data_IF_644151631172
#
_entry.id   IF_644151631172
#
_cell.length_a   1.000
_cell.length_b   1.000
_cell.length_c   1.000
_cell.angle_alpha   90.00
_cell.angle_beta   90.00
_cell.angle_gamma   90.00
#
_symmetry.space_group_name_H-M   'P 1'
#
loop_
_entity.id
_entity.type
_entity.pdbx_description
1 polymer ?
#
# COMPACT_ATOMS: atom_id res chain seq x y z
N UNK A 1 -10.15 -14.01 -8.18
CA UNK A 1 -10.35 -12.26 -8.39
C UNK A 1 -11.54 -11.53 -8.25
N UNK A 2 -11.43 -10.10 -8.03
CA UNK A 2 -12.46 -9.16 -7.55
C UNK A 2 -12.98 -8.79 -8.63
N UNK A 3 -12.77 -8.61 -9.48
CA UNK A 3 -12.81 -7.50 -10.76
C UNK A 3 -12.91 -8.96 -12.04
N UNK A 4 -13.99 -8.55 -12.86
CA UNK A 4 -14.09 -9.65 -13.84
C UNK A 4 -14.66 -8.58 -14.90
N UNK A 5 -15.21 -9.30 -16.41
CA UNK A 5 -15.87 -8.50 -17.65
C UNK A 5 -17.06 -9.04 -17.36
N UNK A 6 -18.43 -7.89 -18.03
CA UNK A 6 -19.43 -8.72 -18.59
C UNK A 6 -19.00 -8.50 -20.50
N UNK A 7 -20.34 -9.14 -20.67
CA UNK A 7 -20.72 -9.26 -21.87
C UNK A 7 -20.32 -7.92 -23.11
N UNK A 8 -20.69 -7.08 -22.46
CA UNK A 8 -20.11 -5.58 -22.55
C UNK A 8 -18.68 -5.22 -22.87
N UNK A 9 -17.64 -5.84 -21.98
CA UNK A 9 -16.48 -5.86 -21.87
C UNK A 9 -16.49 -4.70 -20.78
N UNK A 10 -17.83 -4.40 -19.43
CA UNK A 10 -17.69 -3.97 -18.67
C UNK A 10 -17.44 -4.24 -17.36
N UNK A 11 -16.37 -3.73 -16.79
CA UNK A 11 -16.34 -4.18 -15.48
C UNK A 11 -17.44 -4.29 -14.16
N UNK A 12 -16.76 -5.80 -13.66
CA UNK A 12 -17.62 -6.19 -12.70
C UNK A 12 -17.28 -6.74 -11.61
N UNK A 13 -18.38 -6.55 -10.27
CA UNK A 13 -16.94 -6.69 -9.15
C UNK A 13 -17.85 -8.12 -8.28
N UNK A 14 -17.25 -8.97 -7.67
CA UNK A 14 -17.70 -10.09 -7.05
C UNK A 14 -18.23 -9.88 -5.80
N UNK A 15 -18.40 -8.83 -5.41
CA UNK A 15 -19.40 -8.24 -3.95
C UNK A 15 -20.65 -7.94 -4.66
N UNK A 16 -21.08 -8.23 -5.91
CA UNK A 16 -21.99 -7.74 -6.21
C UNK A 16 -23.38 -8.92 -5.42
N UNK A 17 -24.54 -8.24 -5.21
CA UNK A 17 -25.82 -8.90 -4.64
C UNK A 17 -26.33 -9.84 -5.57
N UNK A 18 -26.31 -9.81 -6.91
CA UNK A 18 -26.45 -10.57 -8.00
C UNK A 18 -25.98 -11.82 -8.13
N UNK A 19 -25.59 -12.52 -8.76
CA UNK A 19 -24.89 -13.34 -8.93
C UNK A 19 -24.86 -13.47 -10.91
N UNK A 20 -23.63 -13.18 -11.67
CA UNK A 20 -23.50 -12.91 -12.63
C UNK A 20 -23.73 -14.16 -13.70
N UNK A 21 -24.29 -14.61 -14.63
CA UNK A 21 -24.36 -15.50 -15.08
C UNK A 21 -23.37 -15.62 -16.41
N UNK A 22 -23.17 -14.26 -17.19
CA UNK A 22 -21.44 -14.03 -17.74
C UNK A 22 -20.55 -13.26 -17.40
N UNK A 23 -19.56 -13.60 -17.01
CA UNK A 23 -18.57 -12.93 -16.58
C UNK A 23 -17.11 -13.68 -16.88
N UNK A 24 -16.10 -12.60 -17.78
CA UNK A 24 -14.82 -13.36 -18.24
C UNK A 24 -13.73 -12.29 -17.59
N UNK A 25 -12.73 -13.51 -17.63
CA UNK A 25 -11.11 -12.72 -17.63
C UNK A 25 -11.21 -11.58 -18.18
N UNK A 26 -10.77 -10.66 -17.41
CA UNK A 26 -10.11 -9.47 -17.85
C UNK A 26 -8.29 -9.36 -18.41
N UNK A 27 -7.72 -10.53 -18.48
CA UNK A 27 -6.57 -10.92 -19.03
C UNK A 27 -6.66 -11.79 -19.85
N UNK A 28 -7.31 -13.05 -19.47
CA UNK A 28 -7.29 -14.38 -20.98
C UNK A 28 -8.45 -13.67 -22.23
N UNK A 29 -9.61 -13.37 -21.13
CA UNK A 29 -11.20 -13.44 -22.39
C UNK A 29 -11.66 -14.85 -21.93
N UNK A 30 -11.38 -15.76 -21.05
CA UNK A 30 -11.94 -17.27 -21.27
C UNK A 30 -13.54 -16.70 -19.96
N UNK A 31 -14.20 -17.17 -20.34
CA UNK A 31 -15.39 -17.09 -19.02
C UNK A 31 -14.95 -17.96 -17.73
N UNK A 32 -15.58 -16.87 -16.84
CA UNK A 32 -15.14 -17.21 -15.34
C UNK A 32 -16.71 -17.92 -14.61
N UNK A 33 -16.07 -18.41 -13.37
CA UNK A 33 -17.59 -18.57 -12.63
C UNK A 33 -17.41 -18.02 -11.56
N UNK A 34 -18.70 -17.15 -11.26
CA UNK A 34 -18.92 -16.00 -9.86
C UNK A 34 -19.39 -17.02 -8.83
N UNK A 35 -18.48 -17.15 -7.79
CA UNK A 35 -18.55 -17.90 -6.86
C UNK A 35 -19.12 -16.80 -5.64
N UNK A 36 -20.46 -16.98 -4.88
CA UNK A 36 -21.06 -16.32 -4.18
C UNK A 36 -21.40 -17.42 -2.51
N UNK A 37 -20.62 -18.11 -2.20
CA UNK A 37 -20.59 -19.19 -1.33
C UNK A 37 -21.03 -18.31 -0.31
N UNK A 38 -21.16 -19.32 1.13
CA UNK A 38 -21.40 -18.23 2.50
C UNK A 38 -20.22 -18.80 3.27
N UNK A 39 -18.89 -19.44 2.23
CA UNK A 39 -17.96 -20.02 3.35
C UNK A 39 -16.76 -19.21 3.22
N UNK A 40 -16.37 -19.16 1.43
CA UNK A 40 -15.41 -17.78 0.83
C UNK A 40 -15.97 -17.08 0.64
N UNK A 41 -15.08 -15.75 0.74
CA UNK A 41 -15.39 -14.25 0.22
C UNK A 41 -16.05 -14.29 -1.71
N UNK A 42 -16.83 -13.67 -1.93
CA UNK A 42 -17.42 -13.90 -3.29
C UNK A 42 -16.19 -13.17 -4.26
N UNK A 43 -16.25 -14.19 -5.41
CA UNK A 43 -14.85 -14.03 -5.93
C UNK A 43 -15.14 -14.58 -7.71
N UNK A 44 -14.54 -14.34 -8.46
CA UNK A 44 -14.35 -15.28 -9.41
C UNK A 44 -13.33 -15.96 -9.87
N UNK A 45 -13.90 -17.52 -10.34
CA UNK A 45 -12.60 -18.28 -10.60
C UNK A 45 -12.65 -18.70 -11.79
N UNK A 46 -11.38 -18.83 -12.41
CA UNK A 46 -11.32 -19.73 -13.97
C UNK A 46 -12.26 -21.51 -13.79
N UNK A 47 -12.16 -22.03 -14.78
CA UNK A 47 -12.14 -23.43 -14.81
C UNK A 47 -10.90 -23.71 -14.79
N UNK A 48 -11.05 -25.24 -14.04
CA UNK A 48 -9.80 -25.82 -13.69
C UNK A 48 -8.85 -26.30 -15.26
N UNK A 49 -9.59 -25.99 -15.76
CA UNK A 49 -8.67 -26.76 -17.67
C UNK A 49 -7.94 -25.01 -17.92
N UNK A 50 -7.94 -24.34 -17.07
CA UNK A 50 -7.72 -22.75 -18.20
C UNK A 50 -6.30 -23.02 -17.76
N UNK A 51 -5.34 -22.44 -19.17
CA UNK A 51 -4.11 -22.19 -18.96
C UNK A 51 -3.91 -20.79 -18.13
N UNK A 52 -4.84 -20.43 -17.87
CA UNK A 52 -4.58 -18.72 -17.72
C UNK A 52 -4.19 -18.66 -16.19
N UNK A 53 -2.83 -18.32 -16.03
CA UNK A 53 -2.00 -18.12 -14.60
C UNK A 53 -2.88 -16.90 -13.85
N UNK A 54 -3.51 -16.27 -14.36
CA UNK A 54 -4.11 -15.23 -13.27
C UNK A 54 -5.58 -15.50 -12.87
N UNK A 55 -4.56 -14.66 -11.36
CA UNK A 55 -6.40 -15.68 -10.09
C UNK A 55 -6.30 -16.82 -9.56
N UNK A 56 -5.68 -17.64 -10.67
CA UNK A 56 -5.08 -19.23 -9.85
C UNK A 56 -5.07 -19.17 -8.34
N UNK A 57 -5.21 -20.35 -7.97
CA UNK A 57 -5.28 -20.58 -6.30
C UNK A 57 -3.75 -19.87 -6.17
N UNK A 58 -2.41 -20.29 -6.72
CA UNK A 58 -1.55 -19.82 -6.44
C UNK A 58 -0.95 -17.92 -6.41
N UNK A 59 -1.97 -17.33 -6.65
CA UNK A 59 -2.37 -16.22 -6.90
C UNK A 59 -3.39 -15.56 -6.43
N UNK A 60 -4.05 -16.53 -5.63
CA UNK A 60 -5.48 -16.64 -4.67
C UNK A 60 -5.26 -14.98 -3.61
N UNK A 61 -5.64 -14.07 -3.82
CA UNK A 61 -5.25 -12.89 -2.55
C UNK A 61 -5.57 -13.72 -1.52
N UNK A 62 -4.93 -13.21 -0.28
CA UNK A 62 -5.16 -13.90 0.95
C UNK A 62 -6.11 -12.73 1.78
N UNK A 63 -6.96 -12.95 2.72
CA UNK A 63 -7.56 -11.92 3.11
C UNK A 63 -7.51 -10.58 3.52
N UNK A 64 -5.82 -10.34 4.11
CA UNK A 64 -5.12 -9.31 4.16
C UNK A 64 -5.02 -8.50 2.90
N UNK A 65 -5.08 -8.99 1.81
CA UNK A 65 -4.64 -8.75 0.38
C UNK A 65 -6.11 -8.13 -0.17
N UNK A 66 -6.92 -8.91 0.39
CA UNK A 66 -8.34 -8.34 0.19
C UNK A 66 -8.99 -7.45 0.78
N UNK A 67 -8.51 -7.19 1.99
CA UNK A 67 -8.73 -5.96 2.78
C UNK A 67 -8.04 -4.94 2.46
N UNK A 68 -6.74 -4.91 2.21
CA UNK A 68 -6.30 -3.72 1.49
C UNK A 68 -6.72 -3.11 0.06
N UNK A 69 -7.40 -3.81 -0.22
CA UNK A 69 -7.94 -3.57 -1.46
C UNK A 69 -9.42 -2.53 -1.38
N UNK A 70 -9.79 -3.17 -0.22
CA UNK A 70 -11.56 -2.98 -0.15
C UNK A 70 -11.42 -1.42 0.67
N UNK A 71 -9.89 -0.90 1.36
CA UNK A 71 -10.01 0.38 1.63
C UNK A 71 -9.80 1.42 0.17
N UNK A 72 -10.18 1.22 -0.74
CA UNK A 72 -10.35 2.14 -1.66
C UNK A 72 -11.30 1.76 -2.74
N UNK A 73 -11.84 2.93 -3.25
CA UNK A 73 -12.93 2.98 -4.20
C UNK A 73 -12.99 1.62 -5.50
N UNK A 74 -14.26 1.19 -6.02
CA UNK A 74 -14.60 -0.65 -6.24
C UNK A 74 -13.44 -0.25 -8.27
N UNK A 75 -13.66 0.97 -8.22
CA UNK A 75 -13.51 1.39 -9.73
C UNK A 75 -11.59 1.98 -9.88
N UNK A 76 -10.92 1.84 -8.19
CA UNK A 76 -9.39 2.03 -8.96
C UNK A 76 -9.01 0.85 -8.29
N UNK A 77 -9.54 -0.21 -8.11
CA UNK A 77 -9.31 -1.72 -7.53
C UNK A 77 -8.82 -2.79 -9.10
N UNK A 78 -7.80 -3.84 -9.31
CA UNK A 78 -7.31 -4.61 -10.21
C UNK A 78 -7.53 -3.80 -11.55
N UNK A 79 -7.06 -2.68 -11.95
CA UNK A 79 -6.49 -2.03 -12.93
C UNK A 79 -5.84 -2.17 -14.18
N UNK A 80 -6.29 -2.59 -15.24
CA UNK A 80 -5.70 -3.42 -16.57
C UNK A 80 -4.82 -2.49 -16.64
N UNK A 81 -3.37 -2.54 -17.13
CA UNK A 81 -2.55 -1.85 -18.12
C UNK A 81 -2.05 -2.59 -19.10
N UNK A 82 -1.71 -2.77 -20.19
CA UNK A 82 -1.44 -3.04 -21.72
C UNK A 82 0.07 -2.64 -21.91
N UNK A 83 1.05 -3.94 -22.18
CA UNK A 83 2.03 -3.34 -23.14
C UNK A 83 1.76 -2.80 -24.46
N UNK A 84 2.90 -2.67 -25.13
CA UNK A 84 3.21 -1.98 -26.82
C UNK A 84 2.10 -2.80 -27.74
N UNK A 85 1.92 -3.72 -27.55
CA UNK A 85 1.07 -4.59 -27.84
C UNK A 85 -0.25 -4.91 -27.88
N UNK A 86 -1.00 -3.87 -26.95
CA UNK A 86 -2.25 -4.14 -26.59
C UNK A 86 -2.73 -5.25 -25.45
N UNK A 87 -1.58 -6.29 -25.22
CA UNK A 87 -1.95 -7.15 -24.48
C UNK A 87 -2.08 -6.57 -23.23
N UNK A 88 -2.66 -7.26 -22.03
CA UNK A 88 -2.99 -6.99 -20.59
C UNK A 88 -1.89 -7.70 -20.30
N UNK A 89 -0.52 -6.79 -19.67
CA UNK A 89 0.82 -6.82 -19.12
C UNK A 89 0.98 -6.87 -17.46
N UNK A 90 -0.30 -6.29 -16.75
CA UNK A 90 -0.02 -5.84 -15.54
C UNK A 90 -1.10 -5.67 -14.82
N UNK A 91 -1.71 -6.47 -13.73
CA UNK A 91 -3.11 -5.32 -12.79
C UNK A 91 -2.69 -5.04 -11.86
N UNK A 92 -2.94 -3.73 -11.29
CA UNK A 92 -2.86 -2.89 -10.51
C UNK A 92 -3.07 -3.39 -9.52
N UNK A 93 -3.06 -3.52 -8.50
CA UNK A 93 -4.06 -4.00 -7.02
C UNK A 93 -4.72 -2.18 -6.88
N UNK A 94 -4.41 -1.37 -6.91
CA UNK A 94 -4.94 0.25 -6.97
C UNK A 94 -4.41 0.88 -7.76
N UNK A 95 -4.92 1.78 -8.98
CA UNK A 95 -4.93 2.65 -9.66
C UNK A 95 -5.50 3.86 -9.18
N UNK A 96 -5.21 5.24 -8.62
CA UNK A 96 -5.41 5.92 -8.60
C UNK A 96 -5.50 7.39 -9.85
N UNK A 97 -6.01 7.31 -10.38
CA UNK A 97 -5.93 8.49 -11.76
C UNK A 97 -5.70 9.60 -11.65
N UNK A 98 -6.49 10.41 -10.52
CA UNK A 98 -6.58 11.82 -10.33
C UNK A 98 -4.85 12.39 -9.97
N UNK A 99 -4.03 11.25 -9.01
CA UNK A 99 -2.39 11.53 -9.14
C UNK A 99 -1.71 10.72 -9.65
N UNK A 100 -2.21 10.23 -10.62
CA UNK A 100 -1.48 9.13 -11.63
C UNK A 100 -0.77 7.81 -10.71
N UNK A 101 -1.30 7.74 -9.90
CA UNK A 101 -0.30 6.37 -8.33
C UNK A 101 -0.73 5.31 -8.52
N UNK A 102 -0.23 4.33 -8.84
CA UNK A 102 0.19 2.98 -8.71
C UNK A 102 -0.15 2.47 -7.08
N UNK A 103 -0.88 1.74 -6.52
CA UNK A 103 -0.39 0.95 -4.96
C UNK A 103 -0.72 -0.67 -4.87
N UNK A 104 0.92 -1.16 -5.34
CA UNK A 104 0.25 -2.67 -4.71
C UNK A 104 0.99 -3.32 -3.23
N UNK A 105 0.09 -4.22 -3.33
CA UNK A 105 0.39 -4.85 -2.36
C UNK A 105 0.71 -6.14 -2.07
N UNK A 106 1.78 -6.38 -1.66
CA UNK A 106 2.90 -7.79 -0.99
C UNK A 106 2.32 -8.52 -0.05
N UNK A 107 1.53 -9.78 -0.18
CA UNK A 107 1.57 -10.90 0.95
C UNK A 107 2.73 -11.79 0.50
N UNK A 108 2.97 -12.60 -0.34
CA UNK A 108 3.51 -13.53 -0.50
C UNK A 108 4.93 -12.92 -1.10
N UNK A 109 5.75 -14.51 -1.36
CA UNK A 109 7.74 -13.68 -2.13
C UNK A 109 7.03 -13.31 -3.71
N UNK A 110 7.68 -11.89 -3.53
CA UNK A 110 8.04 -11.71 -5.04
C UNK A 110 9.39 -11.69 -5.27
N UNK A 111 9.50 -12.21 -6.58
CA UNK A 111 11.02 -12.39 -7.63
C UNK A 111 11.47 -10.69 -7.46
N UNK A 112 12.95 -10.41 -7.66
CA UNK A 112 13.40 -9.13 -8.08
C UNK A 112 12.56 -8.73 -9.56
N UNK A 113 12.82 -9.72 -10.67
CA UNK A 113 12.50 -9.39 -11.71
C UNK A 113 11.42 -8.80 -11.91
N UNK A 114 10.18 -9.95 -11.06
CA UNK A 114 8.68 -8.70 -11.00
C UNK A 114 8.68 -7.81 -10.48
N UNK A 115 9.29 -7.60 -9.14
CA UNK A 115 9.39 -6.09 -8.39
C UNK A 115 9.12 -5.47 -9.43
N UNK A 116 10.76 -5.33 -9.88
CA UNK A 116 11.66 -4.36 -11.10
C UNK A 116 10.69 -4.39 -12.40
N UNK A 117 10.44 -5.22 -12.90
CA UNK A 117 9.47 -4.57 -14.11
C UNK A 117 8.11 -4.31 -14.09
N UNK A 118 8.03 -4.74 -13.13
CA UNK A 118 6.17 -3.69 -12.87
C UNK A 118 6.47 -2.42 -12.25
N UNK A 119 7.90 -2.01 -11.50
CA UNK A 119 8.10 -0.96 -11.13
C UNK A 119 8.61 0.26 -12.48
N UNK A 120 9.39 -0.39 -12.99
CA UNK A 120 9.67 0.31 -14.13
C UNK A 120 9.15 0.74 -15.33
N UNK A 121 7.61 -0.39 -15.11
CA UNK A 121 6.72 -0.36 -17.02
C UNK A 121 5.82 1.28 -16.27
N UNK A 122 5.35 0.79 -14.80
CA UNK A 122 4.71 2.35 -14.31
C UNK A 122 5.72 3.04 -14.29
N UNK A 123 6.42 3.26 -13.71
CA UNK A 123 7.28 4.64 -13.92
C UNK A 123 7.99 4.87 -15.17
N UNK A 124 7.98 4.26 -16.21
CA UNK A 124 8.49 4.87 -17.54
C UNK A 124 7.42 5.81 -18.16
N UNK A 125 6.48 5.12 -17.80
CA UNK A 125 5.11 5.57 -18.22
C UNK A 125 4.42 6.43 -17.06
N UNK A 126 5.42 7.26 -16.86
CA UNK A 126 4.97 8.59 -15.96
C UNK A 126 3.87 8.44 -14.69
N UNK A 127 3.96 7.20 -14.34
CA UNK A 127 3.33 6.99 -13.47
C UNK A 127 3.92 6.76 -12.09
N UNK A 128 3.94 7.16 -10.86
CA UNK A 128 4.32 7.00 -9.08
C UNK A 128 3.61 5.66 -8.97
N UNK A 129 4.39 5.15 -8.39
CA UNK A 129 4.21 3.03 -7.35
C UNK A 129 4.53 3.47 -6.22
N UNK A 130 4.02 2.65 -5.12
CA UNK A 130 4.01 2.38 -4.15
C UNK A 130 3.52 1.04 -3.40
N UNK A 131 4.63 0.31 -3.11
CA UNK A 131 4.58 -1.37 -1.91
C UNK A 131 4.43 -0.78 -0.85
N UNK A 132 3.59 -2.38 -0.53
CA UNK A 132 2.92 -2.21 0.72
C UNK A 132 3.28 -3.19 1.23
N UNK A 133 4.40 -4.18 1.72
CA UNK A 133 4.49 -5.29 2.19
C UNK A 133 3.47 -5.59 3.39
N UNK A 134 3.45 -6.59 3.44
CA UNK A 134 2.52 -7.09 4.49
C UNK A 134 3.97 -7.86 5.42
N UNK A 135 3.97 -7.29 6.66
CA UNK A 135 4.76 -7.79 7.83
C UNK A 135 3.87 -8.33 8.90
N UNK A 136 2.67 -8.30 8.58
CA UNK A 136 1.56 -8.10 10.26
C UNK A 136 1.98 -9.43 10.81
N UNK A 137 2.14 -10.99 10.09
CA UNK A 137 1.98 -12.33 10.61
C UNK A 137 3.56 -12.14 11.20
N UNK A 138 3.50 -13.24 11.74
CA UNK A 138 4.53 -13.74 12.91
C UNK A 138 4.81 -14.87 12.10
N UNK A 139 4.72 -15.45 10.88
CA UNK A 139 4.70 -17.10 10.65
C UNK A 139 6.11 -16.66 10.13
N UNK A 140 7.27 -18.16 10.03
CA UNK A 140 8.50 -18.45 9.73
C UNK A 140 8.97 -18.22 8.61
N UNK A 141 7.22 -18.50 7.48
CA UNK A 141 7.47 -18.67 6.45
C UNK A 141 7.86 -16.98 5.49
N UNK A 142 7.15 -16.27 6.04
CA UNK A 142 7.30 -15.14 5.13
C UNK A 142 8.17 -14.15 5.70
N UNK A 143 9.60 -14.32 6.61
CA UNK A 143 10.56 -13.38 6.69
C UNK A 143 9.70 -12.91 7.68
N UNK A 144 10.87 -11.34 8.51
CA UNK A 144 10.27 -11.21 9.65
C UNK A 144 11.13 -9.87 10.16
N UNK A 145 10.97 -8.42 10.22
CA UNK A 145 11.46 -7.81 10.61
C UNK A 145 11.96 -7.46 11.64
N UNK A 146 13.40 -7.51 12.01
CA UNK A 146 13.82 -7.81 13.90
C UNK A 146 14.41 -6.22 13.64
N UNK A 147 13.76 -5.58 14.93
CA UNK A 147 14.36 -4.31 15.22
C UNK A 147 16.16 -4.92 16.23
N UNK A 148 16.90 -4.07 15.23
CA UNK A 148 17.97 -3.68 15.88
C UNK A 148 18.64 -2.79 16.61
N UNK A 149 19.24 -2.44 17.63
CA UNK A 149 19.76 -1.66 18.20
C UNK A 149 20.40 -0.95 17.34
N UNK A 150 21.57 0.18 17.04
CA UNK A 150 22.03 0.86 16.47
C UNK A 150 23.22 0.72 17.58
N UNK A 151 23.96 0.18 17.88
CA UNK A 151 25.21 0.59 18.84
C UNK A 151 26.03 1.39 18.20
N UNK A 152 26.27 2.55 18.84
CA UNK A 152 27.19 3.78 18.56
C UNK A 152 26.95 4.62 17.56
N UNK A 153 25.94 5.51 17.30
CA UNK A 153 25.90 6.78 16.89
C UNK A 153 25.33 7.48 17.51
N UNK A 154 25.61 9.05 18.66
CA UNK A 154 24.84 9.91 18.65
C UNK A 154 23.49 10.25 18.90
N UNK A 155 22.58 9.56 17.83
CA UNK A 155 21.24 10.34 17.53
C UNK A 155 20.48 9.54 17.98
N UNK A 156 19.44 10.53 18.92
CA UNK A 156 18.44 9.26 19.20
C UNK A 156 16.98 9.60 18.37
N UNK A 157 17.38 9.37 17.14
CA UNK A 157 16.11 9.68 15.97
C UNK A 157 16.73 8.44 15.25
N UNK A 158 17.87 8.04 15.75
CA UNK A 158 18.83 6.63 14.52
C UNK A 158 18.72 5.33 15.26
N UNK A 159 17.96 5.50 16.82
CA UNK A 159 17.73 3.88 17.91
C UNK A 159 18.11 2.69 17.23
N UNK A 160 17.55 2.55 16.14
CA UNK A 160 16.88 1.36 15.76
C UNK A 160 17.02 1.68 13.98
N UNK A 161 17.65 0.40 13.24
CA UNK A 161 17.53 -0.41 12.43
C UNK A 161 16.73 -1.83 12.40
N UNK A 162 16.07 -1.37 11.67
CA UNK A 162 15.10 -3.03 11.37
C UNK A 162 15.98 -3.65 10.17
N UNK A 163 16.55 -4.85 10.66
CA UNK A 163 16.98 -6.49 9.57
C UNK A 163 16.35 -7.13 9.13
N UNK A 164 16.26 -7.14 7.92
CA UNK A 164 15.40 -8.10 6.92
C UNK A 164 16.20 -9.14 6.71
N UNK A 165 15.40 -10.75 8.05
CA UNK A 165 15.97 -12.12 7.57
C UNK A 165 15.56 -12.43 6.22
N UNK A 166 17.27 -13.09 5.39
CA UNK A 166 16.88 -13.93 4.01
C UNK A 166 15.95 -13.93 3.11
N UNK A 167 15.00 -12.93 3.43
CA UNK A 167 14.24 -12.55 2.35
C UNK A 167 15.34 -11.53 1.27
N UNK A 168 15.71 -12.60 0.47
CA UNK A 168 16.36 -11.77 -0.81
C UNK A 168 15.62 -11.12 -2.05
N UNK A 169 14.57 -10.40 -1.48
CA UNK A 169 12.87 -10.04 -2.07
C UNK A 169 13.66 -8.41 -2.87
N UNK A 170 14.27 -7.85 -1.13
CA UNK A 170 14.62 -6.47 -1.47
C UNK A 170 16.24 -6.24 -1.78
N UNK A 171 17.23 -7.54 -1.23
CA UNK A 171 18.21 -7.25 -1.59
C UNK A 171 18.43 -7.70 -2.84
N UNK A 172 18.14 -8.16 -4.06
CA UNK A 172 18.15 -7.68 -5.24
C UNK A 172 17.70 -6.44 -6.04
N UNK A 173 16.96 -5.89 -5.26
CA UNK A 173 16.68 -4.41 -5.50
C UNK A 173 17.82 -3.02 -6.17
N UNK A 174 18.89 -3.90 -5.63
CA UNK A 174 20.01 -3.18 -6.35
C UNK A 174 19.94 -2.36 -7.84
N UNK A 175 19.82 -1.41 -8.27
CA UNK A 175 19.26 -1.32 -9.73
C UNK A 175 19.95 -1.04 -10.21
N UNK A 176 19.70 -1.44 -12.08
CA UNK A 176 19.67 -1.14 -12.92
C UNK A 176 18.94 0.33 -13.50
N UNK A 177 18.09 1.11 -12.04
CA UNK A 177 17.90 1.94 -12.10
C UNK A 177 19.25 3.62 -12.10
N UNK A 178 19.40 3.18 -13.33
CA UNK A 178 20.15 4.31 -13.87
C UNK A 178 19.49 5.48 -14.59
N UNK A 179 17.97 5.07 -14.94
CA UNK A 179 17.14 5.97 -15.60
C UNK A 179 15.83 6.20 -14.83
N UNK A 180 15.73 5.93 -13.59
CA UNK A 180 14.82 6.75 -13.10
C UNK A 180 15.03 8.03 -12.11
N UNK A 181 14.48 9.30 -12.58
CA UNK A 181 15.39 10.54 -12.56
C UNK A 181 15.28 11.04 -11.06
N UNK A 182 14.32 10.68 -10.14
CA UNK A 182 14.00 10.63 -9.29
C UNK A 182 13.94 9.82 -7.99
N UNK A 183 13.94 9.66 -6.78
CA UNK A 183 13.56 8.92 -5.84
C UNK A 183 11.74 9.37 -5.52
N UNK A 184 11.26 10.29 -6.28
CA UNK A 184 10.25 10.77 -5.83
C UNK A 184 8.28 10.11 -6.30
N UNK A 185 9.38 9.09 -7.57
CA UNK A 185 8.55 7.84 -8.02
C UNK A 185 7.74 6.64 -7.81
N UNK A 186 8.46 6.49 -6.50
CA UNK A 186 8.25 5.11 -5.81
C UNK A 186 8.36 5.30 -4.34
N UNK A 187 7.79 4.60 -3.71
CA UNK A 187 7.76 4.30 -2.32
C UNK A 187 7.46 2.88 -1.49
N UNK A 188 8.19 2.34 -0.75
CA UNK A 188 8.44 1.27 -0.42
C UNK A 188 7.91 1.09 1.29
N UNK A 189 6.31 0.56 1.85
CA UNK A 189 5.88 0.47 3.12
C UNK A 189 5.65 -0.46 3.21
N UNK A 190 6.00 -0.75 4.72
CA UNK A 190 5.31 -2.02 5.28
C UNK A 190 4.48 -1.81 5.88
N UNK A 191 3.35 -2.82 6.14
CA UNK A 191 2.25 -2.81 7.00
C UNK A 191 2.14 -4.11 8.24
N UNK A 192 2.43 -3.32 9.14
CA UNK A 192 2.79 -4.14 10.44
C UNK A 192 1.45 -4.65 11.15
N UNK A 193 0.19 -4.73 10.07
CA UNK A 193 -0.83 -5.11 10.60
C UNK A 193 -1.85 -4.33 11.89
N UNK A 194 -1.58 -3.08 12.25
CA UNK A 194 -2.08 -2.31 13.08
C UNK A 194 -2.78 -1.39 12.49
N UNK A 195 -4.46 -1.27 12.70
CA UNK A 195 -5.01 -0.26 12.35
C UNK A 195 -5.15 0.54 10.73
N UNK A 196 -4.78 -0.30 9.72
CA UNK A 196 -4.43 -0.29 8.19
C UNK A 196 -3.21 0.87 8.19
N UNK A 197 -2.41 1.07 9.11
CA UNK A 197 -0.92 1.90 9.39
C UNK A 197 -0.30 1.43 8.44
N UNK A 198 0.53 2.46 7.46
CA UNK A 198 1.81 1.72 6.93
C UNK A 198 2.93 2.56 7.47
N UNK A 199 4.15 2.25 7.58
CA UNK A 199 5.48 2.91 7.38
C UNK A 199 5.90 2.96 6.43
N UNK A 200 6.89 4.16 5.59
CA UNK A 200 7.61 4.07 4.51
C UNK A 200 8.75 3.47 4.81
N UNK A 201 9.82 3.11 4.55
CA UNK A 201 11.29 2.82 4.17
C UNK A 201 11.75 4.36 3.94
N UNK A 202 12.48 4.82 4.36
CA UNK A 202 13.49 6.21 4.53
C UNK A 202 14.88 6.42 4.26
N UNK A 203 15.35 5.22 4.74
CA UNK A 203 16.78 4.96 4.45
C UNK A 203 17.33 3.52 4.38
N UNK A 204 17.80 2.63 3.50
CA UNK A 204 18.26 1.36 3.50
C UNK A 204 19.58 1.47 3.09
N UNK A 205 20.15 0.06 3.15
CA UNK A 205 21.54 -0.44 2.72
C UNK A 205 21.21 -1.08 1.29
N UNK A 206 22.40 -1.44 0.54
CA UNK A 206 22.13 -1.62 -0.97
C UNK A 206 21.34 -2.96 -0.85
N UNK A 207 21.54 -3.51 -0.10
CA UNK A 207 20.54 -5.26 0.12
C UNK A 207 18.86 -4.77 0.75
N UNK A 208 18.67 -3.48 1.46
CA UNK A 208 17.56 -3.70 2.16
C UNK A 208 17.64 -4.68 3.30
N UNK A 209 18.92 -5.50 3.60
CA UNK A 209 19.35 -5.99 4.98
C UNK A 209 19.09 -5.12 6.14
N UNK A 210 19.11 -4.09 6.11
CA UNK A 210 19.00 -2.90 7.20
C UNK A 210 17.98 -2.08 6.29
N UNK A 211 17.26 -1.37 7.26
CA UNK A 211 15.95 0.00 7.46
C UNK A 211 15.87 0.51 7.78
N UNK A 212 15.67 1.51 7.69
CA UNK A 212 14.95 2.83 8.33
C UNK A 212 13.48 3.21 8.22
N UNK A 213 12.51 3.01 8.63
CA UNK A 213 11.41 3.18 8.83
C UNK A 213 10.85 4.94 9.39
N UNK A 214 9.90 5.11 8.34
CA UNK A 214 9.43 6.70 8.64
C UNK A 214 8.93 6.68 10.44
N UNK A 215 9.22 7.76 10.78
CA UNK A 215 8.53 7.26 11.96
C UNK A 215 6.85 8.27 11.94
N UNK A 216 6.45 8.79 10.91
CA UNK A 216 5.35 9.63 10.30
C UNK A 216 4.55 8.49 9.31
N UNK A 217 3.96 7.88 10.34
CA UNK A 217 2.74 6.71 9.72
C UNK A 217 1.83 7.36 8.83
N UNK A 218 1.41 6.35 7.68
CA UNK A 218 0.25 6.72 6.90
C UNK A 218 -0.64 5.56 7.16
N UNK A 219 -1.93 6.27 7.46
CA UNK A 219 -3.45 5.61 7.02
C UNK A 219 -3.90 5.29 5.80
N UNK A 220 -4.17 4.10 5.66
CA UNK A 220 -4.87 3.92 3.87
C UNK A 220 -6.06 3.92 4.53
N UNK A 221 -6.75 5.10 3.47
CA UNK A 221 -8.10 4.88 3.26
C UNK A 221 -8.14 5.83 2.20
N UNK A 222 -9.73 5.91 2.02
CA UNK A 222 -10.16 6.76 0.41
C UNK A 222 -9.75 8.03 0.28
N UNK A 223 -9.42 9.05 1.37
CA UNK A 223 -9.42 10.39 1.74
C UNK A 223 -7.34 10.49 1.81
N UNK A 224 -6.40 9.46 1.87
CA UNK A 224 -5.13 9.59 2.51
C UNK A 224 -4.54 10.70 1.54
N UNK A 225 -3.62 11.11 2.07
CA UNK A 225 -2.86 12.27 1.06
C UNK A 225 -1.91 10.83 0.38
N UNK A 226 -1.81 10.96 -0.51
CA UNK A 226 -0.93 10.04 -1.96
C UNK A 226 0.41 10.59 -1.83
N UNK A 227 0.89 11.81 -1.69
CA UNK A 227 2.18 12.53 -1.70
C UNK A 227 2.79 12.16 -1.03
N UNK A 228 1.94 11.91 1.00
CA UNK A 228 2.86 11.53 1.80
C UNK A 228 3.52 10.08 1.54
N UNK A 229 3.43 9.54 0.52
CA UNK A 229 4.60 8.52 0.23
C UNK A 229 5.91 9.04 -0.59
N UNK A 230 5.51 10.32 -0.85
CA UNK A 230 7.07 10.27 -1.74
C UNK A 230 8.01 11.90 -0.96
N UNK A 231 7.23 12.07 -0.15
CA UNK A 231 8.00 13.17 1.10
C UNK A 231 8.83 12.54 1.78
N UNK A 232 10.23 13.69 1.36
CA UNK A 232 11.54 13.01 1.98
C UNK A 232 11.47 12.96 3.87
N UNK A 233 12.15 12.44 4.50
CA UNK A 233 11.95 12.83 5.93
C UNK A 233 12.01 13.84 6.48
N UNK A 234 13.46 14.34 6.09
CA UNK A 234 14.31 15.86 6.42
C UNK A 234 12.48 17.15 6.21
N UNK A 235 11.89 16.39 5.30
CA UNK A 235 10.59 17.26 4.90
C UNK A 235 9.84 17.45 6.51
N UNK A 236 9.21 15.96 6.52
CA UNK A 236 8.88 15.92 7.73
C UNK A 236 9.34 16.38 9.07
N UNK A 237 10.53 16.19 9.19
CA UNK A 237 11.05 16.79 10.41
C UNK A 237 11.11 18.62 10.46
N UNK A 238 11.15 19.17 9.60
CA UNK A 238 11.29 20.59 9.12
C UNK A 238 9.96 21.00 9.28
N UNK A 239 8.65 20.11 8.56
CA UNK A 239 7.71 21.03 8.35
C UNK A 239 6.30 19.92 8.65
N UNK A 240 6.38 19.07 9.55
CA UNK A 240 5.42 17.92 9.72
C UNK A 240 4.53 19.09 10.48
N UNK A 241 3.13 18.90 10.09
CA UNK A 241 1.46 18.94 10.88
C UNK A 241 1.64 18.21 12.51
N UNK A 242 2.24 17.52 12.52
CA UNK A 242 2.57 16.68 13.65
C UNK A 242 3.94 16.96 14.92
N UNK A 243 4.30 18.75 14.37
CA UNK A 243 5.22 19.24 15.57
C UNK A 243 4.62 19.25 16.94
N UNK A 244 3.32 19.84 16.59
CA UNK A 244 2.58 20.39 18.26
C UNK A 244 2.62 18.75 18.89
N UNK A 245 2.18 17.68 18.39
CA UNK A 245 1.95 16.36 19.22
C UNK A 245 3.49 15.69 19.61
N UNK A 246 4.77 16.00 18.97
CA UNK A 246 5.82 15.63 19.31
C UNK A 246 6.34 16.61 20.50
N UNK A 247 6.27 18.02 20.44
CA UNK A 247 6.67 18.44 21.98
C UNK A 247 7.47 19.49 21.73
N UNK A 248 7.97 20.46 22.10
CA UNK A 248 8.89 20.83 21.62
C UNK A 248 10.33 20.77 22.78
N UNK A 249 10.10 19.86 23.70
CA UNK A 249 11.38 19.07 24.30
C UNK A 249 11.86 17.66 23.29
N UNK A 250 10.89 17.40 22.43
CA UNK A 250 11.52 16.49 21.27
C UNK A 250 13.56 16.80 21.26
N UNK A 251 13.20 18.34 20.87
CA UNK A 251 14.40 18.95 21.06
C UNK A 251 15.51 18.50 21.61
N UNK A 252 15.03 18.48 23.11
CA UNK A 252 16.22 18.67 24.22
C UNK A 252 16.54 17.42 25.23
N UNK A 253 15.41 16.36 25.38
CA UNK A 253 15.86 15.49 26.36
C UNK A 253 14.84 14.21 26.16
N UNK A 254 15.53 13.20 26.00
CA UNK A 254 14.46 11.53 26.32
C UNK A 254 13.41 11.11 25.00
N UNK A 255 13.91 10.38 24.71
CA UNK A 255 14.31 8.78 24.96
C UNK A 255 13.81 8.15 26.58
N UNK A 256 12.23 8.58 26.34
CA UNK A 256 11.66 7.48 27.09
C UNK A 256 10.32 6.69 26.00
N UNK A 257 9.67 5.75 26.09
CA UNK A 257 8.41 5.04 26.20
C UNK A 257 8.17 5.16 24.60
N UNK A 258 7.84 4.00 23.83
CA UNK A 258 6.86 4.23 23.11
C UNK A 258 5.50 3.94 23.99
N UNK A 259 4.47 4.52 23.83
CA UNK A 259 3.42 4.45 24.12
C UNK A 259 2.58 3.29 23.86
N UNK A 260 2.38 2.14 24.08
CA UNK A 260 1.00 1.51 24.12
C UNK A 260 -0.17 2.29 23.88
N UNK A 261 -0.47 2.90 22.75
CA UNK A 261 -1.63 3.72 23.04
C UNK A 261 -2.77 2.74 22.28
N UNK A 262 -3.47 2.21 23.78
CA UNK A 262 -4.55 1.51 22.92
C UNK A 262 -5.45 2.19 22.80
N UNK A 263 -6.17 1.91 21.35
CA UNK A 263 -6.84 3.15 20.12
C UNK A 263 -8.29 3.60 20.91
N UNK A 264 -8.44 3.68 22.17
CA UNK A 264 -9.75 3.73 22.81
C UNK A 264 -9.89 5.03 23.61
N UNK A 265 -9.13 5.94 23.60
CA UNK A 265 -9.30 7.80 23.59
C UNK A 265 -9.18 8.64 22.53
N UNK A 266 -9.44 8.34 21.61
CA UNK A 266 -9.66 9.13 20.58
C UNK A 266 -11.00 9.54 19.56
N UNK A 267 -12.06 9.31 20.49
CA UNK A 267 -13.75 9.95 19.93
C UNK A 267 -13.82 10.63 20.62
N UNK A 268 -13.30 11.26 21.09
CA UNK A 268 -13.85 12.71 22.33
C UNK A 268 -12.83 14.38 21.54
N UNK A 269 -11.85 14.13 20.70
CA UNK A 269 -11.29 15.10 20.20
C UNK A 269 -11.59 16.05 18.81
N UNK A 270 -12.94 15.13 18.24
CA UNK A 270 -12.98 16.00 16.71
C UNK A 270 -14.55 16.08 17.00
N UNK A 271 -14.74 17.27 17.44
CA UNK A 271 -16.15 17.90 17.58
C UNK A 271 -15.43 19.37 16.92
N UNK A 272 -15.59 19.15 15.54
CA UNK A 272 -15.27 20.28 14.81
C UNK A 272 -16.80 21.47 15.34
N UNK A 273 -16.31 22.88 15.66
CA UNK A 273 -17.78 23.69 15.78
C UNK A 273 -18.25 23.64 14.65
N UNK A 274 -19.91 23.75 14.49
CA UNK A 274 -20.54 23.83 13.34
C UNK A 274 -21.25 25.16 13.62
N UNK A 275 -21.09 26.38 12.57
CA UNK A 275 -21.73 27.54 12.06
C UNK A 275 -22.32 28.73 13.29
N UNK A 276 -22.03 29.74 13.07
CA UNK A 276 -22.95 30.30 12.53
C UNK A 276 -22.38 32.10 11.83
N UNK A 277 -22.67 32.40 10.95
CA UNK A 277 -22.53 33.67 10.20
C UNK A 277 -24.08 34.35 11.60
N UNK A 278 -23.62 36.14 12.10
CA UNK A 278 -24.96 36.43 12.22
C UNK A 278 -24.42 37.85 11.82
N UNK A 279 -25.59 38.50 10.61
CA UNK A 279 -25.51 39.41 10.23
C UNK A 279 -26.69 40.80 11.43
N UNK A 280 -26.08 41.52 11.92
CA UNK A 280 -26.76 42.39 12.36
C UNK A 280 -26.38 43.29 12.16
N UNK A 281 -27.69 44.09 11.09
CA UNK A 281 -28.10 45.37 11.41
C UNK A 281 -28.34 45.63 12.63
N UNK A 282 -28.69 46.82 13.39
CA UNK A 282 -28.74 48.52 13.03
C UNK A 282 -28.52 49.07 14.22
N UNK A 283 -28.09 50.90 13.84
CA UNK A 283 -29.05 51.55 14.89
C UNK A 283 -28.87 52.38 16.04
N UNK A 284 -27.42 53.53 16.11
CA UNK A 284 -28.22 54.33 16.29
C UNK A 284 -27.50 55.86 15.40
#
# INVERSE_FOLDING_TARGET
MQVALNDNGQRIYADSPIRYTKCFCQVCGEPLSHKMGKIKKPHFSHRPDSECTYGTDKDSKCPWHIHMQSLFPKETREVRFNDENGKVKYIADIYLPSCNTIIEFQHSPISKEDFSGRTMFHTQAGRRIVWIFDESKKDKEYGKLKKIPIANEMDPLKDYRFRWNDRKVLNLVTPCIKRIDTLADYSVCIDYGEDDIVHRIVEKDIEFQNIKLSVHPIKLDENMNVNEFFISEDYWLKESPWKELLGEDYHLENTMAIPKVTYKQKQLAVRMPIVTRRSRRRRF
#
